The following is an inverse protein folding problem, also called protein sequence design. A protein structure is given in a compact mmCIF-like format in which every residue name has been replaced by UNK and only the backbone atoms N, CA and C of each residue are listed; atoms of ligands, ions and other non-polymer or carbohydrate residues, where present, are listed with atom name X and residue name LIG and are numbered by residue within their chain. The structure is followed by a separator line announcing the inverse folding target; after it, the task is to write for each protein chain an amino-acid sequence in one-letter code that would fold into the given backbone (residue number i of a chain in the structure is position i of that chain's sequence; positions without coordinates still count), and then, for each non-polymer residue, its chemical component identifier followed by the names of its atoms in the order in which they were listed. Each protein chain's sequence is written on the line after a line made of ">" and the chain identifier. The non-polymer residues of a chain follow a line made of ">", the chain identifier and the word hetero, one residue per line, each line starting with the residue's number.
data_IF_881942113901
#
_entry.id   IF_881942113901
#
_cell.length_a   1.000
_cell.length_b   1.000
_cell.length_c   1.000
_cell.angle_alpha   90.00
_cell.angle_beta   90.00
_cell.angle_gamma   90.00
#
_symmetry.space_group_name_H-M   'P 1'
#
loop_
_entity.id
_entity.type
_entity.pdbx_description
1 polymer ?
#
# COMPACT_ATOMS: atom_id res chain seq x y z
N UNK A 1 15.48 6.75 19.53
CA UNK A 1 15.85 5.58 18.70
C UNK A 1 15.99 6.11 17.35
N UNK A 2 16.89 4.82 16.63
CA UNK A 2 17.14 5.14 15.62
C UNK A 2 16.22 5.17 14.13
N UNK A 3 16.07 5.96 13.36
CA UNK A 3 15.11 6.41 12.50
C UNK A 3 15.00 5.35 11.57
N UNK A 4 14.56 5.32 10.49
CA UNK A 4 14.15 4.21 9.10
C UNK A 4 15.41 4.97 8.47
N UNK A 5 15.56 6.23 8.81
CA UNK A 5 17.05 6.59 7.50
C UNK A 5 18.26 6.24 8.50
N UNK A 6 18.40 6.06 9.40
CA UNK A 6 19.58 5.68 10.20
C UNK A 6 19.86 4.19 9.98
N UNK A 7 18.82 3.33 9.37
CA UNK A 7 19.24 1.55 9.35
C UNK A 7 19.61 1.93 7.48
N UNK A 8 19.29 2.75 6.95
CA UNK A 8 19.43 3.00 5.49
C UNK A 8 20.95 3.20 5.77
N UNK A 9 21.97 4.23 6.11
CA UNK A 9 22.83 4.28 6.35
C UNK A 9 23.86 3.58 7.20
N UNK A 10 23.59 2.76 7.51
CA UNK A 10 24.61 1.90 7.89
C UNK A 10 25.22 0.44 7.43
N UNK A 11 23.82 -0.04 6.68
CA UNK A 11 24.11 -0.89 6.27
C UNK A 11 23.54 -1.36 5.06
N UNK A 12 24.04 -0.72 3.81
CA UNK A 12 23.61 -1.26 2.66
C UNK A 12 25.36 -2.52 2.17
N UNK A 13 25.21 -3.85 1.83
CA UNK A 13 25.99 -4.28 1.04
C UNK A 13 25.56 -3.84 -0.15
N UNK A 14 26.24 -3.99 -1.05
CA UNK A 14 25.88 -3.39 -2.69
C UNK A 14 24.78 -4.27 -2.88
N UNK A 15 23.59 -3.10 -4.14
CA UNK A 15 23.26 -3.84 -5.18
C UNK A 15 21.75 -4.55 -5.08
N UNK A 16 21.30 -4.57 -3.85
CA UNK A 16 19.36 -4.61 -4.45
C UNK A 16 18.95 -3.46 -4.94
N UNK A 17 18.08 -3.56 -5.69
CA UNK A 17 17.75 -2.62 -6.49
C UNK A 17 15.80 -3.18 -7.11
N UNK A 18 14.91 -2.48 -7.40
CA UNK A 18 14.03 -2.21 -8.28
C UNK A 18 14.08 -3.03 -9.46
N UNK A 19 15.25 -2.95 -10.23
CA UNK A 19 16.12 -3.30 -11.36
C UNK A 19 16.27 -5.35 -11.07
N UNK A 20 16.17 -5.55 -10.02
CA UNK A 20 16.53 -6.85 -9.51
C UNK A 20 15.17 -7.75 -10.07
N UNK A 21 14.09 -6.96 -9.78
CA UNK A 21 12.99 -7.60 -9.82
C UNK A 21 12.35 -7.85 -11.68
N UNK A 22 12.94 -6.77 -12.01
CA UNK A 22 12.69 -6.73 -13.70
C UNK A 22 12.63 -7.87 -14.45
N UNK A 23 12.80 -9.42 -14.48
CA UNK A 23 12.78 -10.48 -14.93
C UNK A 23 11.65 -11.07 -14.69
N UNK A 24 10.90 -10.96 -13.36
CA UNK A 24 9.73 -10.80 -12.84
C UNK A 24 8.57 -10.43 -13.89
N UNK A 25 8.96 -9.20 -14.52
CA UNK A 25 7.48 -9.05 -15.97
C UNK A 25 7.39 -9.94 -16.56
N UNK A 26 8.35 -11.12 -16.95
CA UNK A 26 7.70 -11.99 -18.00
C UNK A 26 7.16 -12.96 -17.29
N UNK A 27 6.79 -13.18 -15.91
CA UNK A 27 6.38 -14.25 -14.80
C UNK A 27 4.74 -13.54 -15.07
N UNK A 28 4.22 -14.73 -14.42
CA UNK A 28 2.70 -14.73 -13.87
C UNK A 28 2.82 -14.03 -12.63
N UNK A 29 2.06 -13.43 -12.37
CA UNK A 29 2.13 -12.51 -10.70
C UNK A 29 1.64 -13.67 -9.30
N UNK A 30 1.28 -14.63 -10.18
CA UNK A 30 0.54 -15.91 -9.10
C UNK A 30 1.46 -17.09 -9.53
N UNK A 31 2.09 -17.56 -8.90
CA UNK A 31 3.36 -19.21 -8.65
C UNK A 31 2.31 -20.08 -7.99
N UNK A 32 1.36 -20.07 -7.93
CA UNK A 32 0.14 -21.12 -7.55
C UNK A 32 0.56 -22.01 -6.35
N UNK A 33 1.37 -20.57 -5.28
CA UNK A 33 1.80 -21.38 -4.21
C UNK A 33 0.40 -21.92 -3.38
N UNK A 34 1.20 -22.62 -2.23
CA UNK A 34 0.22 -23.58 -1.45
C UNK A 34 -0.46 -22.38 -0.22
N UNK A 35 -1.72 -22.71 -0.12
CA UNK A 35 -2.34 -21.99 1.17
C UNK A 35 -1.30 -22.27 2.67
N UNK A 36 -0.27 -22.76 2.57
CA UNK A 36 0.46 -22.90 3.80
C UNK A 36 1.62 -21.85 4.05
N UNK A 37 2.23 -21.69 4.84
CA UNK A 37 3.05 -21.05 5.57
C UNK A 37 4.36 -21.48 5.13
N UNK A 38 5.51 -20.43 4.83
CA UNK A 38 6.60 -20.99 4.28
C UNK A 38 7.37 -21.59 5.20
N UNK A 39 8.50 -22.62 4.47
CA UNK A 39 9.35 -23.12 5.84
C UNK A 39 10.09 -21.93 6.79
N UNK A 40 9.94 -22.50 7.66
CA UNK A 40 10.56 -21.89 9.17
C UNK A 40 9.91 -20.91 8.95
N UNK A 41 8.71 -20.54 9.24
CA UNK A 41 7.73 -19.12 9.30
C UNK A 41 7.59 -18.88 10.67
N UNK A 42 7.71 -17.66 11.25
CA UNK A 42 7.74 -17.30 12.78
C UNK A 42 6.29 -16.51 12.33
N UNK A 43 5.26 -17.80 13.28
CA UNK A 43 4.54 -16.95 13.59
C UNK A 43 4.05 -16.06 14.54
N UNK A 44 4.58 -15.89 15.66
CA UNK A 44 4.39 -14.96 16.72
C UNK A 44 4.82 -14.01 15.80
N UNK A 45 5.92 -13.75 15.06
CA UNK A 45 6.41 -12.38 14.36
C UNK A 45 5.45 -11.98 13.28
N UNK A 46 4.69 -12.93 12.72
CA UNK A 46 3.54 -12.94 11.72
C UNK A 46 2.10 -11.77 12.90
N UNK A 47 1.69 -12.60 13.55
CA UNK A 47 0.99 -11.92 14.83
C UNK A 47 1.18 -10.77 15.08
N UNK A 48 2.74 -9.92 15.69
CA UNK A 48 2.64 -9.09 15.81
C UNK A 48 2.56 -7.95 15.11
N UNK A 49 2.75 -8.61 13.32
CA UNK A 49 3.04 -7.61 12.46
C UNK A 49 1.32 -7.05 12.10
N UNK A 50 0.25 -8.51 12.74
CA UNK A 50 -0.99 -8.08 12.57
C UNK A 50 -1.80 -7.06 13.42
N UNK A 51 -0.95 -6.75 14.57
CA UNK A 51 -1.05 -6.25 15.82
C UNK A 51 -1.03 -4.42 15.24
N UNK A 52 0.74 -4.10 14.79
CA UNK A 52 0.90 -3.36 14.62
C UNK A 52 -0.01 -2.49 13.66
N UNK A 53 -0.66 -3.13 12.88
CA UNK A 53 -1.89 -2.49 12.02
C UNK A 53 -2.91 -2.15 12.30
N UNK A 54 -3.63 -2.90 13.59
CA UNK A 54 -4.43 -2.81 14.51
C UNK A 54 -3.99 -0.96 15.78
N UNK A 55 -3.16 -1.41 15.89
CA UNK A 55 -2.75 -0.34 16.86
C UNK A 55 -2.49 0.90 16.28
N UNK A 56 -2.35 0.67 14.94
CA UNK A 56 -2.10 2.17 13.83
C UNK A 56 -3.35 2.30 12.70
N UNK A 57 -4.16 1.96 13.18
CA UNK A 57 -5.31 1.55 11.96
C UNK A 57 -5.52 2.67 11.13
N UNK A 58 -5.87 3.92 11.77
CA UNK A 58 -5.91 5.26 11.18
C UNK A 58 -4.72 5.54 9.93
N UNK A 59 -3.34 5.43 11.04
CA UNK A 59 -2.74 5.88 10.42
C UNK A 59 -2.00 5.40 8.79
N UNK A 60 -1.81 4.04 8.81
CA UNK A 60 -1.70 2.80 7.69
C UNK A 60 -3.25 3.00 7.15
N UNK A 61 -4.19 3.22 7.17
CA UNK A 61 -5.39 3.35 6.48
C UNK A 61 -5.04 4.60 5.71
N UNK A 62 -4.52 5.65 6.29
CA UNK A 62 -4.61 6.79 5.04
C UNK A 62 -3.30 7.01 4.88
N UNK A 63 -2.26 6.27 4.99
CA UNK A 63 -0.97 6.25 3.98
C UNK A 63 -0.98 5.32 3.06
N UNK A 64 -1.81 4.20 3.16
CA UNK A 64 -2.16 3.62 1.71
C UNK A 64 -3.00 3.96 1.11
N UNK A 65 -4.07 5.26 1.27
CA UNK A 65 -5.06 5.81 0.88
C UNK A 65 -3.89 6.93 -0.43
N UNK A 66 -3.23 7.49 0.58
CA UNK A 66 -2.29 8.41 -0.10
C UNK A 66 -1.49 7.83 -1.23
N UNK A 67 -0.63 6.73 -0.78
CA UNK A 67 0.30 5.97 -1.58
C UNK A 67 -1.04 5.23 -2.84
N UNK A 68 -1.96 5.11 -2.95
CA UNK A 68 -2.95 4.40 -3.93
C UNK A 68 -2.72 5.95 -4.45
N UNK A 69 -3.53 7.22 -4.35
CA UNK A 69 -3.40 8.17 -5.10
C UNK A 69 -2.22 8.59 -5.80
N UNK A 70 -0.84 8.02 -5.05
CA UNK A 70 0.28 8.70 -5.99
C UNK A 70 0.61 7.58 -7.00
N UNK A 71 0.20 6.47 -6.15
CA UNK A 71 0.67 5.39 -7.30
C UNK A 71 -0.13 5.15 -8.98
N UNK A 72 -1.42 5.91 -8.89
CA UNK A 72 -1.80 6.17 -9.70
C UNK A 72 -0.96 6.38 -10.96
N UNK A 73 0.04 7.47 -10.75
CA UNK A 73 1.78 7.93 -11.73
C UNK A 73 1.80 6.47 -12.52
N UNK A 74 1.80 5.15 -11.61
CA UNK A 74 2.75 4.42 -11.90
C UNK A 74 1.75 3.43 -13.48
N UNK A 75 2.26 3.28 -14.42
CA UNK A 75 1.78 3.13 -15.41
C UNK A 75 1.07 1.84 -15.78
N UNK A 76 1.92 0.86 -15.42
CA UNK A 76 1.36 -0.49 -15.14
C UNK A 76 0.06 -0.52 -14.13
N UNK A 77 0.29 -0.07 -13.37
CA UNK A 77 -0.78 0.00 -12.01
C UNK A 77 -1.75 0.41 -12.71
N UNK A 78 -2.11 1.92 -13.06
CA UNK A 78 -3.35 2.20 -13.64
C UNK A 78 -3.74 1.66 -14.65
N UNK A 79 -2.74 1.14 -16.10
CA UNK A 79 -3.51 0.52 -16.53
C UNK A 79 -4.32 -0.48 -16.68
N UNK A 80 -4.02 -1.36 -15.39
CA UNK A 80 -5.22 -2.57 -14.95
C UNK A 80 -6.12 -1.76 -14.19
N UNK A 81 -5.98 -0.57 -13.70
CA UNK A 81 -7.46 -0.13 -13.26
C UNK A 81 -8.45 0.30 -14.16
N UNK A 82 -7.97 0.84 -15.37
CA UNK A 82 -8.50 1.67 -16.55
C UNK A 82 -9.39 0.25 -17.04
N UNK A 83 -8.47 -0.52 -17.05
CA UNK A 83 -9.10 -1.40 -18.36
C UNK A 83 -10.68 -2.40 -17.05
N UNK A 84 -10.32 -2.27 -15.77
CA UNK A 84 -11.54 -2.83 -15.13
C UNK A 84 -12.59 -2.01 -15.35
N UNK A 85 -12.74 -0.80 -16.18
CA UNK A 85 -13.66 0.00 -15.41
C UNK A 85 -14.12 0.58 -13.93
N UNK A 86 -13.84 -0.20 -12.84
CA UNK A 86 -13.99 0.08 -11.68
C UNK A 86 -13.36 1.25 -10.93
N UNK A 87 -13.23 2.55 -11.59
CA UNK A 87 -12.82 3.78 -10.87
C UNK A 87 -13.13 4.99 -12.19
N UNK A 88 -13.83 4.66 -13.08
CA UNK A 88 -14.68 5.44 -14.02
C UNK A 88 -15.18 6.58 -13.46
N UNK A 89 -16.28 6.37 -11.98
CA UNK A 89 -16.53 7.26 -11.39
C UNK A 89 -16.46 6.94 -10.15
N UNK A 90 -16.98 8.73 -9.45
CA UNK A 90 -16.82 8.39 -8.04
C UNK A 90 -17.42 7.31 -6.98
N UNK A 91 -18.67 6.99 -7.34
CA UNK A 91 -19.01 6.03 -6.64
C UNK A 91 -18.76 4.18 -7.10
N UNK A 92 -18.18 4.28 -8.53
CA UNK A 92 -17.77 2.85 -8.81
C UNK A 92 -16.24 3.17 -7.94
N UNK A 93 -15.53 3.85 -7.80
CA UNK A 93 -13.94 4.26 -7.08
C UNK A 93 -14.44 3.93 -5.57
N UNK A 94 -15.27 5.00 -5.08
CA UNK A 94 -15.81 4.01 -3.74
C UNK A 94 -15.95 2.85 -3.45
N UNK A 95 -16.50 2.16 -4.17
CA UNK A 95 -17.00 0.36 -3.63
C UNK A 95 -15.64 -0.03 -4.02
N UNK A 96 -14.78 0.02 -4.70
CA UNK A 96 -13.67 -0.78 -5.40
C UNK A 96 -13.10 -0.43 -3.83
N UNK A 97 -12.34 0.88 -3.52
CA UNK A 97 -11.56 0.85 -2.41
C UNK A 97 -12.22 0.57 -1.26
N UNK A 98 -13.31 0.58 -0.83
CA UNK A 98 -13.81 0.29 0.23
C UNK A 98 -14.18 -1.19 0.26
N UNK A 99 -14.33 -1.98 -0.77
CA UNK A 99 -13.85 -3.48 -0.87
C UNK A 99 -12.15 -3.62 -0.72
N UNK A 100 -11.26 -3.10 -1.33
CA UNK A 100 -9.95 -3.45 -1.15
C UNK A 100 -9.43 -3.37 0.37
N UNK A 101 -10.07 -2.11 0.89
CA UNK A 101 -9.76 -1.91 1.90
C UNK A 101 -10.07 -3.00 3.27
N UNK A 102 -11.33 -3.60 2.82
CA UNK A 102 -11.80 -4.70 3.68
C UNK A 102 -11.30 -5.83 3.25
N UNK A 103 -10.42 -6.02 2.33
CA UNK A 103 -9.82 -7.36 2.10
C UNK A 103 -8.32 -7.43 2.90
N UNK A 104 -7.72 -6.04 2.93
CA UNK A 104 -6.23 -5.87 3.74
C UNK A 104 -7.03 -6.17 5.22
N UNK A 105 -7.79 -5.37 5.63
CA UNK A 105 -8.04 -5.35 7.16
C UNK A 105 -8.71 -6.42 7.38
N UNK A 106 -9.02 -7.27 7.01
CA UNK A 106 -9.42 -8.72 7.03
C UNK A 106 -8.37 -9.33 7.40
N UNK A 107 -7.28 -9.36 6.17
CA UNK A 107 -5.92 -9.74 6.00
C UNK A 107 -5.02 -10.03 7.59
N UNK A 108 -5.04 -8.26 8.34
CA UNK A 108 -4.67 -8.15 9.64
C UNK A 108 -5.30 -9.10 10.96
N UNK A 109 -7.09 -8.81 10.31
CA UNK A 109 -8.03 -8.77 11.97
C UNK A 109 -7.96 -10.19 12.08
N UNK A 110 -8.39 -11.35 10.80
CA UNK A 110 -8.20 -12.70 10.81
C UNK A 110 -7.66 -13.28 10.62
N UNK A 111 -7.37 -14.52 10.57
CA UNK A 111 -6.24 -15.74 10.47
C UNK A 111 -6.52 -16.01 9.30
N UNK A 112 -5.22 -15.56 8.37
CA UNK A 112 -5.16 -15.86 7.09
C UNK A 112 -4.50 -17.29 6.82
N UNK A 113 -4.01 -18.50 7.85
CA UNK A 113 -3.42 -19.26 7.30
C UNK A 113 -4.60 -20.67 8.40
N UNK A 114 -5.46 -20.29 8.88
CA UNK A 114 -6.95 -21.20 8.62
C UNK A 114 -7.88 -21.51 8.07
N UNK A 115 -7.83 -22.80 8.00
CA UNK A 115 -7.91 -23.36 7.08
C UNK A 115 -9.93 -22.92 6.50
N UNK A 116 -10.60 -22.38 5.74
CA UNK A 116 -11.71 -22.17 5.12
C UNK A 116 -12.20 -20.55 5.87
N UNK A 117 -11.31 -19.71 6.84
CA UNK A 117 -11.30 -18.72 7.61
C UNK A 117 -11.85 -17.85 6.67
N UNK A 118 -12.37 -16.54 7.14
CA UNK A 118 -12.96 -15.04 6.50
C UNK A 118 -11.74 -14.69 5.46
N UNK A 119 -10.43 -14.66 6.54
CA UNK A 119 -9.04 -14.05 5.61
C UNK A 119 -8.59 -14.70 5.00
N UNK A 120 -8.64 -16.34 4.81
CA UNK A 120 -7.96 -17.41 3.69
C UNK A 120 -8.90 -17.50 3.06
N UNK A 121 -10.24 -17.22 2.92
CA UNK A 121 -11.31 -17.17 1.72
C UNK A 121 -11.24 -15.35 0.88
N UNK A 122 -10.62 -14.90 1.64
CA UNK A 122 -10.39 -13.09 1.10
C UNK A 122 -8.52 -12.74 0.24
N UNK A 123 -7.97 -14.41 0.62
CA UNK A 123 -6.97 -14.07 0.25
C UNK A 123 -7.19 -14.66 -1.62
N UNK A 124 -7.89 -16.07 -1.25
CA UNK A 124 -7.96 -16.62 -2.37
C UNK A 124 -8.89 -16.10 -3.57
N UNK A 125 -10.16 -15.22 -2.71
CA UNK A 125 -10.60 -14.27 -3.62
C UNK A 125 -10.06 -13.37 -4.56
N UNK A 126 -8.57 -12.54 -4.02
CA UNK A 126 -8.23 -11.52 -4.26
C UNK A 126 -7.10 -12.25 -5.62
N UNK A 127 -6.75 -13.52 -5.36
CA UNK A 127 -5.44 -14.63 -6.12
C UNK A 127 -6.55 -14.53 -7.75
N UNK A 128 -8.23 -15.24 -7.02
CA UNK A 128 -8.79 -14.92 -8.48
C UNK A 128 -9.09 -14.22 -9.35
N UNK A 129 -9.21 -13.01 -8.25
CA UNK A 129 -9.43 -11.51 -9.37
C UNK A 129 -8.37 -11.56 -10.06
N UNK A 130 -6.92 -11.69 -9.45
CA UNK A 130 -5.80 -11.11 -10.13
C UNK A 130 -5.30 -12.23 -11.49
N UNK A 131 -5.68 -13.30 -11.52
CA UNK A 131 -6.00 -14.18 -12.12
C UNK A 131 -6.87 -13.50 -13.66
N UNK A 132 -7.78 -13.65 -13.16
CA UNK A 132 -9.06 -13.64 -14.18
C UNK A 132 -9.04 -12.31 -15.02
N UNK A 133 -8.53 -10.97 -14.11
CA UNK A 133 -7.78 -9.75 -14.68
C UNK A 133 -6.47 -10.05 -15.56
N UNK A 134 -5.78 -10.18 -15.49
CA UNK A 134 -4.15 -10.99 -16.33
C UNK A 134 -4.99 -11.74 -17.33
N UNK A 135 -5.71 -12.85 -17.20
CA UNK A 135 -6.35 -13.31 -18.65
C UNK A 135 -7.32 -13.06 -19.08
N UNK A 136 -7.79 -11.62 -18.99
CA UNK A 136 -8.46 -11.08 -19.96
C UNK A 136 -8.01 -9.84 -20.54
N UNK A 137 -6.52 -9.50 -19.94
CA UNK A 137 -5.91 -8.40 -20.59
C UNK A 137 -4.89 -8.82 -21.08
N UNK A 138 -4.63 -10.36 -21.14
CA UNK A 138 -3.63 -10.73 -21.61
C UNK A 138 -4.43 -11.18 -23.39
N UNK A 139 -5.42 -11.54 -23.01
CA UNK A 139 -6.23 -12.15 -24.39
C UNK A 139 -6.60 -10.78 -25.63
N UNK A 140 -7.42 -9.37 -24.22
CA UNK A 140 -7.47 -7.83 -24.86
C UNK A 140 -6.01 -7.57 -25.89
N UNK A 141 -4.91 -7.31 -25.34
CA UNK A 141 -3.50 -7.25 -25.76
C UNK A 141 -2.77 -7.68 -26.59
N UNK A 142 -2.66 -9.14 -26.84
CA UNK A 142 -2.43 -10.16 -27.48
C UNK A 142 -1.85 -10.04 -28.72
N UNK A 143 -0.36 -9.89 -28.78
CA UNK A 143 0.62 -9.63 -29.80
C UNK A 143 1.48 -8.56 -29.77
N UNK A 144 0.98 -7.60 -28.68
CA UNK A 144 1.36 -6.79 -28.40
C UNK A 144 2.21 -6.33 -27.22
N UNK A 145 2.21 -7.27 -26.73
CA UNK A 145 3.20 -7.67 -25.36
C UNK A 145 4.21 -8.00 -24.92
N UNK A 146 4.79 -7.07 -24.48
CA UNK A 146 6.38 -7.58 -24.05
C UNK A 146 6.93 -8.01 -22.39
N UNK A 147 5.82 -7.89 -21.83
CA UNK A 147 5.51 -8.46 -20.76
C UNK A 147 4.16 -8.74 -20.25
N UNK A 148 4.37 -9.78 -19.04
CA UNK A 148 3.05 -10.01 -18.57
C UNK A 148 2.32 -8.79 -17.68
N UNK A 149 0.76 -9.49 -17.59
CA UNK A 149 0.39 -8.14 -16.36
C UNK A 149 -0.30 -9.01 -15.38
N UNK A 150 -0.17 -7.79 -14.41
CA UNK A 150 0.04 -8.39 -13.01
C UNK A 150 0.59 -9.23 -13.16
N UNK A 151 2.67 -8.86 -13.40
CA UNK A 151 2.69 -9.59 -13.10
C UNK A 151 3.87 -9.72 -11.97
N UNK A 152 5.05 -11.40 -11.27
CA UNK A 152 5.51 -11.19 -10.20
C UNK A 152 6.32 -9.69 -10.42
N UNK A 153 6.99 -9.05 -10.78
CA UNK A 153 7.29 -7.02 -10.34
C UNK A 153 6.07 -6.65 -10.57
N UNK A 154 5.06 -6.25 -10.89
CA UNK A 154 3.74 -5.72 -10.93
C UNK A 154 3.10 -6.12 -9.36
N UNK A 155 3.16 -7.39 -8.83
CA UNK A 155 3.18 -7.68 -7.78
C UNK A 155 3.82 -7.11 -6.14
N UNK A 156 5.14 -7.26 -6.64
CA UNK A 156 5.96 -6.80 -5.95
C UNK A 156 6.26 -4.92 -5.63
N UNK A 157 5.79 -4.26 -6.87
CA UNK A 157 5.75 -2.61 -6.55
C UNK A 157 4.73 -2.59 -6.36
N UNK A 158 3.44 -3.02 -6.48
CA UNK A 158 1.94 -2.60 -5.49
C UNK A 158 2.31 -3.21 -4.36
N UNK A 159 2.98 -4.13 -3.99
CA UNK A 159 3.07 -4.48 -2.47
C UNK A 159 4.04 -3.25 -1.43
N UNK A 160 4.57 -2.39 -2.04
CA UNK A 160 5.10 -1.58 -1.70
C UNK A 160 4.13 -0.24 -1.36
N UNK A 161 2.68 -0.56 -2.31
CA UNK A 161 1.90 0.75 -1.98
C UNK A 161 1.11 0.52 -0.64
N UNK A 162 0.67 -0.87 -0.33
CA UNK A 162 0.50 -0.97 1.36
C UNK A 162 0.99 -0.83 2.05
N UNK A 163 2.50 -1.00 2.20
CA UNK A 163 3.52 -0.56 3.64
C UNK A 163 4.58 0.15 2.93
N UNK A 164 4.88 0.79 2.27
CA UNK A 164 6.34 1.36 2.08
C UNK A 164 5.95 2.78 2.71
N UNK A 165 5.06 3.75 2.54
CA UNK A 165 4.85 4.70 3.02
C UNK A 165 5.06 4.90 4.95
N UNK A 166 4.41 3.41 5.58
CA UNK A 166 4.43 3.37 6.62
C UNK A 166 5.88 3.40 6.79
N UNK A 167 6.76 2.66 6.47
CA UNK A 167 7.75 2.01 7.06
C UNK A 167 9.27 2.93 6.48
N UNK A 168 8.89 3.53 5.45
CA UNK A 168 9.63 4.61 5.08
C UNK A 168 9.55 6.07 5.90
N UNK A 169 8.20 6.42 6.27
CA UNK A 169 7.70 7.60 6.82
C UNK A 169 6.44 7.24 8.17
N UNK A 170 7.09 6.65 9.10
CA UNK A 170 6.32 6.27 9.90
C UNK A 170 5.86 7.34 11.20
N UNK A 171 6.92 8.31 11.24
CA UNK A 171 6.59 9.27 12.28
C UNK A 171 6.06 10.47 11.88
N UNK A 172 5.76 10.87 10.45
CA UNK A 172 4.70 11.48 9.49
C UNK A 172 3.48 11.16 9.27
N UNK A 173 3.15 9.94 8.91
CA UNK A 173 2.25 9.23 9.20
C UNK A 173 1.28 9.13 10.67
N UNK A 174 1.82 10.06 11.49
CA UNK A 174 1.64 10.04 13.32
C UNK A 174 1.93 8.19 13.67
N UNK A 175 2.54 7.95 13.38
CA UNK A 175 3.05 6.44 14.14
C UNK A 175 4.60 6.32 15.00
N UNK A 176 4.36 5.94 16.13
CA UNK A 176 5.46 6.16 16.91
C UNK A 176 5.94 4.59 17.34
N UNK A 177 6.57 3.98 16.82
CA UNK A 177 7.50 2.24 16.98
C UNK A 177 8.70 2.41 17.09
N UNK A 178 9.27 1.36 17.38
CA UNK A 178 10.38 0.82 17.20
C UNK A 178 10.90 0.20 15.72
N UNK A 179 11.89 0.06 15.70
CA UNK A 179 12.62 -0.48 14.32
C UNK A 179 11.97 -2.15 14.13
N UNK A 180 11.93 -2.84 15.26
CA UNK A 180 11.50 -4.04 15.51
C UNK A 180 10.26 -4.48 15.06
N UNK A 181 8.91 -3.50 15.92
CA UNK A 181 7.41 -3.73 15.14
C UNK A 181 7.67 -3.18 13.93
N UNK A 182 8.41 -2.35 12.67
CA UNK A 182 8.67 -2.17 11.24
C UNK A 182 8.39 -3.46 10.82
N UNK A 183 9.59 -4.07 11.58
CA UNK A 183 10.50 -5.15 11.04
C UNK A 183 9.47 -6.72 11.45
N UNK A 184 8.39 -6.90 12.37
CA UNK A 184 7.13 -7.05 12.45
C UNK A 184 6.20 -6.90 11.14
N UNK A 185 5.74 -5.88 10.98
CA UNK A 185 5.02 -5.61 10.27
C UNK A 185 5.18 -6.07 9.18
N UNK A 186 7.12 -5.82 8.39
CA UNK A 186 7.30 -6.03 7.07
C UNK A 186 6.95 -7.77 6.95
N UNK A 187 7.37 -8.45 7.97
CA UNK A 187 7.03 -9.96 8.06
C UNK A 187 5.75 -10.24 8.08
N UNK A 188 4.96 -9.66 8.51
CA UNK A 188 3.14 -9.84 8.02
C UNK A 188 3.07 -9.45 6.42
N UNK A 189 3.96 -8.28 5.58
CA UNK A 189 3.55 -8.23 4.50
C UNK A 189 4.00 -9.44 3.66
N UNK A 190 5.29 -9.86 4.10
CA UNK A 190 5.68 -11.10 3.42
C UNK A 190 5.07 -12.12 3.33
N UNK A 191 3.99 -12.56 4.34
CA UNK A 191 3.31 -13.45 4.69
C UNK A 191 2.18 -13.38 3.68
N UNK A 192 1.73 -12.45 3.60
CA UNK A 192 0.26 -12.14 2.65
C UNK A 192 0.95 -12.41 1.19
N UNK A 193 2.19 -11.68 0.72
CA UNK A 193 2.18 -11.41 -0.41
C UNK A 193 2.90 -13.05 -1.01
N UNK A 194 3.33 -14.01 -0.28
CA UNK A 194 3.56 -15.47 0.09
C UNK A 194 2.35 -15.87 -0.77
N UNK A 195 0.93 -15.64 0.08
CA UNK A 195 -0.07 -16.27 0.12
C UNK A 195 -0.71 -15.81 -1.11
N UNK A 196 -0.76 -14.60 -1.26
CA UNK A 196 -1.05 -13.75 -2.91
C UNK A 196 -0.22 -14.19 -4.43
N UNK A 197 0.93 -15.57 -3.97
CA UNK A 197 1.89 -16.18 -4.96
C UNK A 197 2.79 -15.07 -5.54
N UNK A 198 3.61 -14.12 -5.06
CA UNK A 198 4.76 -13.59 -5.15
C UNK A 198 5.81 -14.54 -4.79
N UNK A 199 6.38 -15.20 -5.72
CA UNK A 199 7.70 -16.29 -5.13
C UNK A 199 8.35 -15.23 -4.79
N UNK A 200 9.45 -15.69 -3.08
CA UNK A 200 10.58 -15.38 -2.25
C UNK A 200 11.00 -14.75 -3.06
N UNK A 201 11.84 -14.64 -4.29
CA UNK A 201 12.65 -13.63 -4.87
C UNK A 201 12.02 -12.33 -5.41
N UNK A 202 10.52 -12.42 -5.90
CA UNK A 202 10.21 -11.36 -6.23
C UNK A 202 9.12 -10.74 -5.10
N UNK A 203 9.25 -11.42 -3.56
CA UNK A 203 8.97 -10.52 -2.58
C UNK A 203 9.68 -9.63 -2.06
N UNK A 204 9.43 -8.22 -1.89
CA UNK A 204 10.39 -7.26 -1.20
C UNK A 204 10.19 -7.20 0.19
N UNK A 205 9.33 -7.85 0.73
CA UNK A 205 9.61 -8.23 2.12
C UNK A 205 10.17 -9.47 2.72
N UNK A 206 10.77 -10.09 1.89
CA UNK A 206 10.80 -11.16 1.98
C UNK A 206 12.13 -11.61 2.89
N UNK A 207 13.17 -10.52 3.18
CA UNK A 207 14.24 -10.65 3.85
C UNK A 207 14.39 -9.31 5.04
N UNK A 208 13.60 -9.02 5.49
CA UNK A 208 13.16 -7.82 6.79
C UNK A 208 13.20 -6.75 5.92
N UNK A 209 13.49 -5.57 7.17
CA UNK A 209 12.89 -4.31 6.83
C UNK A 209 14.50 -3.49 5.90
N UNK A 210 14.92 -4.17 6.37
CA UNK A 210 16.67 -2.90 5.14
C UNK A 210 16.56 -3.52 3.75
N UNK A 211 16.06 -4.50 3.31
CA UNK A 211 15.38 -5.39 1.89
C UNK A 211 14.22 -4.07 1.75
N UNK A 212 13.57 -4.23 2.60
CA UNK A 212 11.90 -3.41 1.98
C UNK A 212 12.34 -2.34 2.28
N UNK A 213 12.71 -1.49 2.84
CA UNK A 213 13.61 -0.01 2.82
C UNK A 213 13.64 0.20 1.40
N UNK A 214 14.87 -0.57 1.15
CA UNK A 214 15.56 -0.73 -0.02
C UNK A 214 14.76 -0.37 -1.39
N UNK A 215 13.98 -1.71 -1.39
CA UNK A 215 13.14 -1.44 -2.85
C UNK A 215 12.39 -0.30 -2.49
N UNK A 216 11.82 0.12 -1.54
CA UNK A 216 10.39 1.20 -1.18
C UNK A 216 11.24 2.10 -1.83
N UNK A 217 12.10 2.63 -1.27
CA UNK A 217 12.77 3.60 -2.10
C UNK A 217 13.42 3.42 -3.56
N UNK A 218 13.46 2.88 -3.48
CA UNK A 218 14.10 2.37 -5.09
C UNK A 218 12.98 2.98 -5.92
N UNK A 219 11.69 2.74 -5.63
CA UNK A 219 10.32 2.16 -6.22
C UNK A 219 9.76 3.61 -6.16
N UNK A 220 10.15 4.07 -5.12
CA UNK A 220 9.75 5.86 -5.11
C UNK A 220 10.45 7.18 -5.87
N UNK A 221 11.43 6.69 -5.70
CA UNK A 221 12.81 7.27 -6.61
C UNK A 221 12.65 7.04 -8.19
N UNK A 222 12.89 5.68 -8.64
CA UNK A 222 13.07 4.91 -9.90
C UNK A 222 11.52 5.19 -10.73
N UNK A 223 10.79 5.10 -9.85
CA UNK A 223 9.28 4.88 -10.59
C UNK A 223 8.14 5.74 -10.45
N UNK A 224 8.09 6.18 -8.79
CA UNK A 224 6.54 7.06 -9.09
C UNK A 224 7.48 7.96 -9.11
N UNK A 225 8.56 8.78 -8.87
CA UNK A 225 8.92 10.69 -8.49
C UNK A 225 9.36 11.13 -10.20
N UNK A 226 9.52 9.86 -11.06
CA UNK A 226 9.68 10.19 -12.56
C UNK A 226 8.36 10.13 -13.21
N UNK A 227 7.22 9.31 -12.58
CA UNK A 227 6.08 9.18 -13.46
C UNK A 227 4.88 10.46 -12.91
N UNK A 228 4.99 10.71 -11.74
CA UNK A 228 4.31 11.41 -11.16
C UNK A 228 4.22 12.93 -11.74
N UNK A 229 5.54 13.64 -12.19
CA UNK A 229 6.07 14.40 -12.61
C UNK A 229 5.51 14.54 -14.49
N UNK A 230 5.70 13.36 -15.16
CA UNK A 230 4.85 13.03 -15.98
C UNK A 230 3.79 12.02 -16.35
N UNK A 231 2.81 12.24 -15.96
CA UNK A 231 1.69 10.96 -15.13
C UNK A 231 1.16 10.86 -16.75
N UNK A 232 0.54 9.49 -16.45
CA UNK A 232 -0.14 8.66 -17.75
C UNK A 232 -1.30 9.24 -18.52
N UNK A 233 -1.79 9.55 -19.69
CA UNK A 233 -3.25 10.58 -19.61
C UNK A 233 -4.55 10.26 -18.77
N UNK A 234 -4.74 8.88 -18.61
CA UNK A 234 -5.92 8.91 -17.36
C UNK A 234 -5.30 9.21 -15.99
N UNK A 235 -4.17 9.98 -15.43
CA UNK A 235 -3.48 9.63 -14.48
C UNK A 235 -5.04 10.93 -13.78
N UNK A 236 -4.91 11.69 -14.03
CA UNK A 236 -5.93 13.16 -13.46
C UNK A 236 -7.35 12.57 -13.39
N UNK A 237 -8.16 11.43 -14.51
CA UNK A 237 -9.60 11.54 -14.56
C UNK A 237 -9.40 10.58 -13.50
N UNK A 238 -8.60 9.23 -13.73
CA UNK A 238 -8.66 8.13 -12.26
C UNK A 238 -8.41 8.63 -10.65
N UNK A 239 -7.81 9.78 -10.41
CA UNK A 239 -7.64 10.28 -9.44
C UNK A 239 -8.10 10.96 -8.72
N UNK A 240 -8.68 11.78 -9.79
CA UNK A 240 -10.26 12.97 -9.05
C UNK A 240 -11.02 12.21 -9.13
N UNK A 241 -11.65 10.86 -9.67
CA UNK A 241 -12.90 10.31 -8.97
C UNK A 241 -12.58 9.55 -8.05
N UNK A 242 -10.92 8.98 -7.71
CA UNK A 242 -11.13 8.46 -6.29
C UNK A 242 -10.80 9.58 -5.55
N UNK A 243 -10.47 10.62 -5.70
CA UNK A 243 -10.65 11.78 -4.13
C UNK A 243 -11.88 11.92 -4.16
N UNK A 244 -12.97 12.39 -5.27
CA UNK A 244 -14.22 12.60 -5.14
C UNK A 244 -14.94 11.56 -4.09
N UNK A 245 -14.42 10.00 -4.31
CA UNK A 245 -15.50 9.15 -3.62
C UNK A 245 -14.98 9.66 -2.25
N UNK A 246 -14.12 9.76 -1.96
CA UNK A 246 -13.87 9.82 0.14
C UNK A 246 -13.91 11.39 0.65
N UNK A 247 -14.39 12.22 -0.77
CA UNK A 247 -14.51 13.70 0.29
C UNK A 247 -16.07 13.71 0.42
N UNK A 248 -17.05 12.69 0.36
CA UNK A 248 -18.38 12.16 1.24
C UNK A 248 -19.34 13.66 0.41
N UNK A 249 -19.40 14.12 -0.03
CA UNK A 249 -20.26 15.33 -1.03
C UNK A 249 -20.01 16.61 -0.54
N UNK A 250 -18.31 16.84 0.50
CA UNK A 250 -18.40 17.74 1.03
C UNK A 250 -17.62 19.11 0.34
N UNK A 251 -17.25 18.59 -1.23
CA UNK A 251 -16.94 19.37 -2.05
C UNK A 251 -15.42 20.12 -1.90
N UNK A 252 -15.59 21.50 -1.74
CA UNK A 252 -14.49 22.51 -1.06
C UNK A 252 -14.01 22.24 0.02
N UNK A 253 -15.01 21.69 0.85
CA UNK A 253 -14.68 21.95 2.39
C UNK A 253 -14.25 20.26 2.73
N UNK A 254 -14.02 20.04 1.97
CA UNK A 254 -12.99 18.64 2.24
C UNK A 254 -11.54 18.63 2.37
N UNK A 255 -10.81 17.76 3.25
CA UNK A 255 -9.44 17.44 3.70
C UNK A 255 -8.64 16.76 2.88
N UNK A 256 -9.38 16.28 1.64
CA UNK A 256 -9.12 15.61 0.77
C UNK A 256 -8.70 16.71 -0.59
N UNK A 257 -7.62 16.71 -0.83
CA UNK A 257 -7.20 17.72 -2.64
C UNK A 257 -6.25 16.98 -2.85
N UNK A 258 -5.86 16.94 -4.15
CA UNK A 258 -4.38 16.01 -5.14
C UNK A 258 -3.47 17.19 -4.48
N UNK A 259 -3.58 18.72 -4.05
CA UNK A 259 -2.80 19.20 -3.85
C UNK A 259 -1.92 18.74 -2.49
N UNK A 260 -2.90 18.84 -1.66
CA UNK A 260 -2.56 18.26 -0.08
C UNK A 260 -1.98 17.45 -0.37
N UNK A 261 -2.98 15.79 -0.63
CA UNK A 261 -2.22 14.57 -0.92
C UNK A 261 -0.83 14.67 -1.06
N UNK A 262 -0.72 15.04 -2.70
CA UNK A 262 0.50 15.21 -3.53
C UNK A 262 1.70 15.97 -2.30
N UNK A 263 1.36 17.31 -1.71
CA UNK A 263 2.42 18.10 -0.86
C UNK A 263 2.73 17.16 0.74
N UNK A 264 1.90 16.19 1.04
CA UNK A 264 1.97 15.18 2.20
C UNK A 264 2.63 14.57 1.45
N UNK A 265 2.82 13.87 0.53
CA UNK A 265 3.70 12.82 -0.02
C UNK A 265 4.79 12.69 -1.24
N UNK A 266 4.65 14.22 -1.57
CA UNK A 266 5.83 15.10 -2.12
C UNK A 266 7.45 15.79 -1.51
N UNK A 267 6.80 15.96 -0.16
CA UNK A 267 7.28 16.82 0.71
C UNK A 267 8.64 15.69 1.13
N UNK A 268 8.15 14.21 1.56
CA UNK A 268 8.75 12.93 1.82
C UNK A 268 9.89 12.67 0.87
N UNK A 269 9.31 12.62 0.03
CA UNK A 269 10.28 12.17 -1.56
C UNK A 269 11.52 13.22 -1.79
N UNK A 270 10.77 15.06 -1.76
CA UNK A 270 11.75 16.01 -2.59
C UNK A 270 11.87 16.62 -1.47
N UNK A 271 11.64 17.27 -0.44
CA UNK A 271 11.25 18.02 0.42
C UNK A 271 11.03 19.08 0.19
N UNK A 272 9.89 19.47 -0.41
CA UNK A 272 9.25 20.16 -0.69
C UNK A 272 7.66 19.92 -1.11
N UNK A 273 7.13 20.73 0.01
CA UNK A 273 5.35 20.45 -0.41
C UNK A 273 4.81 21.27 -1.89
N UNK A 274 6.03 21.88 -2.25
CA UNK A 274 5.51 22.57 -3.18
C UNK A 274 4.75 23.92 -2.85
N UNK A 275 3.89 24.90 -4.12
CA UNK A 275 3.31 26.17 -3.92
C UNK A 275 2.12 25.78 -3.59
N UNK A 276 1.89 25.41 -2.51
CA UNK A 276 -0.17 25.46 -2.36
C UNK A 276 -0.77 26.43 -2.33
N UNK A 277 -2.25 26.99 -2.81
CA UNK A 277 -3.51 27.58 -2.47
C UNK A 277 -3.36 27.98 -1.20
N UNK A 278 -3.83 29.10 -0.66
CA UNK A 278 -4.17 29.63 0.70
C UNK A 278 -5.29 28.22 1.39
N UNK A 279 -5.88 28.04 0.42
CA UNK A 279 -6.86 27.13 1.26
C UNK A 279 -6.09 25.54 1.48
N UNK A 280 -5.41 25.12 0.76
CA UNK A 280 -4.92 24.13 0.74
C UNK A 280 -3.54 23.89 1.61
N UNK A 281 -3.05 25.42 1.78
CA UNK A 281 -2.21 25.63 3.04
C UNK A 281 -2.67 25.04 4.55
N UNK A 282 -3.86 25.78 4.81
CA UNK A 282 -4.83 25.29 5.54
C UNK A 282 -5.00 24.03 5.79
N UNK A 283 -5.63 23.16 4.72
CA UNK A 283 -5.90 21.67 4.91
C UNK A 283 -4.38 20.92 5.08
N UNK A 284 -3.18 21.32 4.60
CA UNK A 284 -2.21 20.55 4.44
C UNK A 284 -1.75 20.66 6.08
N UNK A 285 -1.76 22.32 6.75
CA UNK A 285 -1.46 22.28 8.26
C UNK A 285 -2.58 21.23 9.19
N UNK A 286 -3.63 21.39 8.81
CA UNK A 286 -4.74 20.23 9.67
C UNK A 286 -4.40 18.53 9.86
N UNK A 287 -3.57 18.66 8.43
CA UNK A 287 -3.51 17.19 8.08
C UNK A 287 -2.12 16.80 9.22
N UNK A 288 -0.70 18.03 8.95
CA UNK A 288 0.37 17.73 10.18
C UNK A 288 -0.08 17.67 11.40
N UNK A 289 -1.28 18.83 11.72
CA UNK A 289 -1.80 19.07 13.25
C UNK A 289 -2.53 17.55 13.75
N UNK A 290 -3.08 16.65 12.92
CA UNK A 290 -3.80 15.54 12.82
C UNK A 290 -2.82 14.39 13.13
N UNK A 291 -2.11 14.22 12.08
CA UNK A 291 -0.34 13.82 12.60
C UNK A 291 0.10 13.54 13.87
N UNK A 292 0.17 14.42 14.00
CA UNK A 292 1.53 15.31 15.20
C UNK A 292 0.10 14.81 16.27
N UNK A 293 -0.66 14.61 16.71
CA UNK A 293 -2.04 14.14 17.55
C UNK A 293 -2.07 12.98 17.42
N UNK A 294 -2.09 11.94 16.89
CA UNK A 294 -2.34 10.65 16.51
C UNK A 294 -0.76 10.00 17.20
N UNK A 295 0.26 10.91 16.74
CA UNK A 295 1.58 10.26 17.22
C UNK A 295 1.64 11.01 18.89
N UNK A 296 1.58 11.84 19.06
CA UNK A 296 1.35 12.38 20.97
C UNK A 296 0.37 12.13 21.61
N UNK A 297 -0.78 11.37 21.11
CA UNK A 297 -2.23 11.65 21.99
C UNK A 297 -2.64 10.55 22.11
N UNK A 298 -2.07 9.17 22.67
CA UNK A 298 -3.04 7.93 22.59
C UNK A 298 -4.59 7.80 22.63
N UNK A 299 -4.84 8.33 23.66
CA UNK A 299 -6.20 8.59 23.78
C UNK A 299 -7.33 9.14 22.10
N UNK A 300 -6.52 9.55 21.46
CA UNK A 300 -7.04 9.95 20.10
C UNK A 300 -7.21 9.25 18.64
N UNK A 301 -5.75 8.62 18.92
CA UNK A 301 -5.51 7.85 18.06
C UNK A 301 -6.54 6.23 18.17
N UNK A 302 -6.57 5.82 19.53
CA UNK A 302 -7.48 4.74 19.74
C UNK A 302 -9.01 5.54 19.42
N UNK A 303 -9.42 6.31 19.72
CA UNK A 303 -10.85 6.96 19.45
C UNK A 303 -10.56 6.60 18.07
N UNK A 304 -9.61 7.58 16.79
CA UNK A 304 -9.83 7.46 15.31
C UNK A 304 -10.01 5.49 14.96
N UNK A 305 -8.95 4.93 15.36
CA UNK A 305 -9.06 3.59 14.93
C UNK A 305 -10.29 2.79 15.31
N UNK A 306 -11.03 2.94 16.53
CA UNK A 306 -12.21 2.17 17.16
C UNK A 306 -13.24 3.32 15.81
N UNK A 307 -13.17 4.43 15.56
CA UNK A 307 -14.25 4.92 14.47
C UNK A 307 -14.21 3.96 13.22
N UNK A 308 -13.13 3.43 12.40
CA UNK A 308 -12.54 3.17 11.40
C UNK A 308 -13.49 1.33 11.90
N UNK A 309 -12.97 1.02 12.99
CA UNK A 309 -13.26 -0.54 13.32
C UNK A 309 -14.93 -0.55 12.91
N UNK A 310 -15.58 0.33 14.02
CA UNK A 310 -16.51 0.71 13.89
C UNK A 310 -17.77 0.60 12.67
N UNK A 311 -17.36 1.33 11.75
CA UNK A 311 -17.49 1.92 10.46
C UNK A 311 -17.48 0.84 9.59
N UNK A 312 -16.24 -0.06 9.90
CA UNK A 312 -15.78 -1.17 8.84
C UNK A 312 -16.58 -2.45 9.24
N UNK A 313 -16.94 -2.52 10.89
CA UNK A 313 -17.95 -3.81 11.34
C UNK A 313 -16.56 -4.71 11.39
N UNK A 314 -15.10 -4.38 11.89
CA UNK A 314 -13.83 -4.78 12.26
C UNK A 314 -14.19 -5.57 13.27
N UNK A 315 -13.41 -7.32 13.82
CA UNK A 315 -13.62 -7.37 14.86
C UNK A 315 -12.19 -8.14 15.04
N UNK A 316 -11.26 -7.84 15.68
CA UNK A 316 -10.14 -8.75 15.55
C UNK A 316 -10.32 -9.59 16.24
N UNK A 317 -9.51 -10.91 15.68
CA UNK A 317 -9.49 -12.13 16.38
C UNK A 317 -8.03 -12.38 16.75
N UNK A 318 -7.77 -12.83 17.81
CA UNK A 318 -6.69 -12.97 19.02
C UNK A 318 -6.43 -14.59 18.20
N UNK A 319 -4.96 -15.03 17.76
CA UNK A 319 -4.74 -15.90 17.35
C UNK A 319 -3.81 -16.44 17.73
#
# INVERSE_FOLDING_TARGET
>A
MPSPDDVIGKQLPCELRIKDLECGRLLDGDCAAELSPPDEFDMARFHRGRMFFRDHLFSCSIAMYFSLVIGMSVPEFLEALVFTQQSDTPVKAFRRYIKTFHHVALWHYGNIWEKDSKAQKSICDVRQIHKVIREQMQKRFEGREVRKFISQYDMGVVLSGFMGAVIMYPEDAGIRCSLDELDDYVYFWYGVGHLLGIEKKYNICAHGLTQALTFCKSIEQDIVKKNITNPPPEFQHVTENVIKAFQGGRGPMSLLTFPVISALSYEYIVGDSGKLSFPDTVRYLIWKLIFFTVKHVSWFRIYLNQRIERACRLTFINV
#
